data_IF_320149363715
#
_entry.id   IF_320149363715
#
_cell.length_a   1.000
_cell.length_b   1.000
_cell.length_c   1.000
_cell.angle_alpha   90.00
_cell.angle_beta   90.00
_cell.angle_gamma   90.00
#
_symmetry.space_group_name_H-M   'P 1'
#
loop_
_entity.id
_entity.type
_entity.pdbx_description
1 polymer ?
#
# COMPACT_ATOMS: atom_id res chain seq x y z
N UNK A 1 -20.62 18.78 13.07
CA UNK A 1 -20.96 18.26 12.16
C UNK A 1 -20.03 18.38 10.02
N UNK A 2 -19.88 17.82 9.77
CA UNK A 2 -19.81 18.55 8.29
C UNK A 2 -20.18 17.15 7.37
N UNK A 3 -21.22 17.83 6.50
CA UNK A 3 -21.88 17.07 5.12
C UNK A 3 -20.64 16.81 4.58
N UNK A 4 -20.64 14.96 4.75
CA UNK A 4 -19.88 14.79 3.36
C UNK A 4 -20.72 14.88 2.15
N UNK A 5 -20.66 15.50 1.08
CA UNK A 5 -21.12 15.54 -0.01
C UNK A 5 -21.00 14.31 -0.83
N UNK A 6 -22.14 13.75 -1.68
CA UNK A 6 -22.44 12.78 -2.10
C UNK A 6 -20.77 13.05 -3.12
N UNK A 7 -19.93 11.63 -3.35
CA UNK A 7 -19.27 11.56 -4.39
C UNK A 7 -20.31 11.29 -5.50
N UNK A 8 -21.03 11.73 -6.66
CA UNK A 8 -21.80 11.87 -7.57
C UNK A 8 -22.67 9.93 -7.62
N UNK A 9 -23.16 9.51 -7.26
CA UNK A 9 -23.61 9.04 -7.86
C UNK A 9 -24.04 8.81 -9.33
N UNK A 10 -23.20 7.95 -10.26
CA UNK A 10 -23.42 8.22 -11.63
C UNK A 10 -25.26 7.39 -11.47
N UNK A 11 -26.10 8.04 -12.19
CA UNK A 11 -27.53 7.20 -11.79
C UNK A 11 -27.19 6.51 -13.38
N UNK A 12 -27.13 4.59 -12.76
CA UNK A 12 -27.41 3.50 -14.24
C UNK A 12 -28.75 3.89 -14.59
N UNK A 13 -28.74 3.56 -16.11
CA UNK A 13 -29.95 3.59 -16.48
C UNK A 13 -30.78 2.29 -16.60
N UNK A 14 -31.87 2.40 -16.90
CA UNK A 14 -33.12 1.00 -16.64
C UNK A 14 -32.95 -0.32 -17.14
N UNK A 15 -31.54 -0.54 -18.24
CA UNK A 15 -31.66 -1.45 -18.88
C UNK A 15 -30.02 -2.71 -18.81
N UNK A 16 -29.08 -1.77 -17.79
CA UNK A 16 -27.85 -2.45 -18.22
C UNK A 16 -28.05 -3.46 -16.63
N UNK A 17 -27.69 -4.76 -17.06
CA UNK A 17 -27.83 -5.77 -16.07
C UNK A 17 -26.67 -5.67 -15.40
N UNK A 18 -26.57 -5.68 -14.25
CA UNK A 18 -25.93 -4.87 -12.81
C UNK A 18 -24.41 -5.04 -13.49
N UNK A 19 -23.84 -4.55 -13.87
CA UNK A 19 -21.74 -4.44 -13.77
C UNK A 19 -22.10 -3.97 -12.46
N UNK A 20 -21.51 -5.27 -11.54
CA UNK A 20 -21.15 -5.13 -10.73
C UNK A 20 -19.58 -4.57 -10.17
N UNK A 21 -18.81 -3.80 -9.07
CA UNK A 21 -17.80 -3.49 -9.18
C UNK A 21 -16.67 -3.56 -9.63
N UNK A 22 -16.50 -2.92 -10.73
CA UNK A 22 -15.17 -3.69 -11.29
C UNK A 22 -14.09 -3.18 -10.25
N UNK A 23 -14.04 -4.15 -8.87
CA UNK A 23 -12.31 -4.34 -8.17
C UNK A 23 -11.05 -4.78 -9.14
N UNK A 24 -10.17 -4.18 -9.05
CA UNK A 24 -9.05 -3.43 -9.77
C UNK A 24 -8.35 -4.97 -8.96
N UNK A 25 -7.18 -6.16 -10.01
CA UNK A 25 -6.86 -6.60 -8.95
C UNK A 25 -4.91 -5.74 -8.47
N UNK A 26 -4.97 -6.29 -7.13
CA UNK A 26 -3.40 -5.66 -6.75
C UNK A 26 -2.37 -6.04 -7.82
N UNK A 27 -1.20 -4.72 -7.84
CA UNK A 27 0.01 -5.20 -8.77
C UNK A 27 0.49 -6.30 -7.93
N UNK A 28 1.53 -6.74 -8.57
CA UNK A 28 2.58 -7.91 -8.35
C UNK A 28 3.67 -6.76 -7.11
N UNK A 29 3.93 -7.66 -6.35
CA UNK A 29 4.97 -6.92 -5.39
C UNK A 29 6.03 -8.16 -4.76
N UNK A 30 7.61 -7.85 -4.99
CA UNK A 30 8.67 -8.09 -4.45
C UNK A 30 9.98 -7.17 -4.12
N UNK A 31 10.87 -7.83 -3.19
CA UNK A 31 11.48 -7.19 -2.85
C UNK A 31 12.69 -6.89 -3.25
N UNK A 32 12.43 -6.27 -4.72
CA UNK A 32 13.51 -5.64 -5.72
C UNK A 32 12.80 -5.10 -7.11
N UNK A 33 13.69 -3.96 -7.41
CA UNK A 33 13.00 -3.52 -8.67
C UNK A 33 12.50 -4.12 -9.95
N UNK A 34 11.66 -4.16 -10.42
CA UNK A 34 10.64 -2.58 -10.59
C UNK A 34 9.80 -3.22 -9.79
N UNK A 35 9.32 -4.06 -8.93
CA UNK A 35 8.25 -4.37 -8.25
C UNK A 35 7.91 -4.42 -6.38
N UNK A 36 9.17 -3.57 -6.05
CA UNK A 36 9.48 -2.94 -4.88
C UNK A 36 8.71 -1.41 -4.00
N UNK A 37 8.02 -1.06 -5.64
CA UNK A 37 7.53 0.27 -5.53
C UNK A 37 5.87 0.01 -5.70
N UNK A 38 5.10 -0.49 -5.80
CA UNK A 38 3.53 -0.79 -6.21
C UNK A 38 2.65 0.52 -6.51
N UNK A 39 2.52 0.64 -7.50
CA UNK A 39 1.56 1.96 -8.05
C UNK A 39 0.47 0.97 -7.01
N UNK A 40 -0.52 1.84 -6.43
CA UNK A 40 -2.12 1.60 -6.12
C UNK A 40 -3.11 2.74 -6.45
N UNK A 41 -4.14 2.14 -7.08
CA UNK A 41 -5.21 3.01 -7.26
C UNK A 41 -6.01 3.49 -5.79
N UNK A 42 -6.34 4.93 -5.83
CA UNK A 42 -7.56 5.56 -5.03
C UNK A 42 -8.78 4.64 -4.81
N UNK A 43 -9.07 4.22 -3.48
CA UNK A 43 -10.56 3.34 -3.59
C UNK A 43 -10.54 2.16 -4.65
N UNK A 44 -9.80 1.36 -4.64
CA UNK A 44 -10.39 0.82 -6.18
C UNK A 44 -10.19 -1.48 -5.78
N UNK A 45 -9.42 -1.03 -4.17
CA UNK A 45 -9.55 -2.54 -3.84
C UNK A 45 -10.52 -3.02 -2.70
N UNK A 46 -10.34 -4.35 -2.90
CA UNK A 46 -11.47 -4.57 -1.27
C UNK A 46 -10.60 -4.60 -0.03
N UNK A 47 -11.16 -4.15 1.23
CA UNK A 47 -10.20 -4.15 2.53
C UNK A 47 -8.93 -5.49 3.13
N UNK A 48 -9.96 -6.60 2.73
CA UNK A 48 -9.30 -8.12 2.94
C UNK A 48 -7.76 -8.07 1.84
N UNK A 49 -7.88 -7.56 0.86
CA UNK A 49 -6.81 -7.52 -0.24
C UNK A 49 -5.82 -7.21 0.00
N UNK A 50 -6.20 -5.56 0.50
CA UNK A 50 -5.38 -4.72 0.99
C UNK A 50 -4.54 -5.01 2.60
N UNK A 51 -5.42 -5.61 3.27
CA UNK A 51 -4.83 -6.48 4.22
C UNK A 51 -3.99 -7.39 4.26
N UNK A 52 -4.18 -8.54 3.31
CA UNK A 52 -2.99 -9.30 2.43
C UNK A 52 -1.92 -8.77 2.54
N UNK A 53 -2.52 -7.66 1.15
CA UNK A 53 -1.20 -7.14 0.50
C UNK A 53 0.00 -6.19 1.68
N UNK A 54 -0.64 -5.77 2.51
CA UNK A 54 0.57 -5.19 3.27
C UNK A 54 1.16 -6.23 4.23
N UNK A 55 0.57 -7.25 4.61
CA UNK A 55 0.93 -8.48 5.91
C UNK A 55 2.07 -8.95 4.97
N UNK A 56 1.86 -9.47 3.87
CA UNK A 56 2.35 -10.45 3.26
C UNK A 56 4.19 -9.84 2.64
N UNK A 57 4.07 -8.30 2.61
CA UNK A 57 5.46 -7.59 2.64
C UNK A 57 6.18 -7.51 3.70
N UNK A 58 5.44 -7.99 5.35
CA UNK A 58 6.51 -7.62 6.41
C UNK A 58 6.60 -9.33 7.51
N UNK A 59 5.64 -9.29 7.44
CA UNK A 59 4.92 -10.59 8.33
C UNK A 59 5.68 -11.92 8.54
N UNK A 60 6.25 -11.85 9.69
CA UNK A 60 7.58 -13.46 10.15
C UNK A 60 8.56 -13.03 8.68
N UNK A 61 9.06 -12.35 8.08
CA UNK A 61 10.18 -12.05 7.19
C UNK A 61 11.61 -12.12 7.84
N UNK A 62 12.44 -12.58 7.26
CA UNK A 62 13.41 -12.32 7.44
C UNK A 62 14.22 -11.38 7.33
N UNK A 63 15.53 -10.79 7.68
CA UNK A 63 15.88 -9.50 6.90
C UNK A 63 16.42 -9.51 5.41
N UNK A 64 16.33 -10.90 5.17
CA UNK A 64 17.02 -11.13 3.73
C UNK A 64 15.39 -11.25 2.63
N UNK A 65 14.62 -11.56 3.56
CA UNK A 65 13.36 -11.50 2.78
C UNK A 65 12.60 -9.71 2.63
N UNK A 66 13.33 -8.81 3.22
CA UNK A 66 13.03 -7.57 3.14
C UNK A 66 13.76 -6.68 2.03
N UNK A 67 13.11 -5.20 1.29
CA UNK A 67 13.59 -4.90 0.13
C UNK A 67 14.71 -3.95 1.16
N UNK A 68 15.80 -3.67 0.29
CA UNK A 68 16.32 -2.68 0.96
C UNK A 68 15.96 -1.32 1.62
N UNK A 69 14.66 -0.52 0.77
CA UNK A 69 13.74 0.78 1.09
C UNK A 69 13.41 0.25 2.49
N UNK A 70 12.48 -1.24 2.90
CA UNK A 70 12.40 -1.34 4.14
C UNK A 70 13.20 -1.67 5.09
N UNK A 71 14.37 -2.14 5.25
CA UNK A 71 15.69 -2.00 5.80
C UNK A 71 15.94 -0.95 6.56
N UNK A 72 15.92 0.16 5.62
CA UNK A 72 16.90 1.67 5.17
C UNK A 72 15.45 2.68 6.28
N UNK A 73 14.04 2.10 6.00
CA UNK A 73 13.20 2.63 6.82
C UNK A 73 13.04 2.29 8.25
N UNK A 74 13.42 0.93 8.37
CA UNK A 74 13.03 0.59 9.59
C UNK A 74 14.61 1.08 10.66
N UNK A 75 15.67 0.88 10.07
CA UNK A 75 16.95 1.35 11.01
C UNK A 75 16.73 3.11 11.45
N UNK A 76 16.37 3.34 10.31
CA UNK A 76 16.19 5.20 10.47
C UNK A 76 15.08 5.58 11.30
N UNK A 77 13.86 4.55 11.19
CA UNK A 77 12.51 4.56 12.67
C UNK A 77 13.42 4.46 13.85
N UNK A 78 14.20 3.40 13.93
CA UNK A 78 14.87 3.08 15.71
C UNK A 78 15.56 4.35 15.65
N UNK A 79 16.50 4.84 15.20
CA UNK A 79 17.35 5.86 15.53
C UNK A 79 17.04 7.02 15.23
N UNK A 80 15.55 7.06 14.75
CA UNK A 80 14.64 8.32 15.12
C UNK A 80 14.27 8.80 16.37
N UNK A 81 13.58 7.34 16.57
CA UNK A 81 12.96 6.67 17.71
C UNK A 81 14.06 7.42 18.95
N UNK A 82 14.93 6.38 19.16
CA UNK A 82 16.13 6.59 20.10
C UNK A 82 15.97 8.22 20.43
N UNK A 83 16.41 8.76 19.25
CA UNK A 83 16.62 10.49 19.58
C UNK A 83 15.59 11.11 20.27
N UNK A 84 14.49 11.02 20.16
CA UNK A 84 13.01 11.26 20.18
C UNK A 84 12.48 10.94 21.86
N UNK A 85 13.32 10.01 21.99
CA UNK A 85 12.78 9.24 23.35
C UNK A 85 13.47 9.89 24.76
N UNK A 86 14.87 10.47 24.17
CA UNK A 86 15.85 11.42 24.95
C UNK A 86 14.55 13.01 25.58
N UNK A 87 13.60 12.56 24.69
CA UNK A 87 13.26 14.29 25.22
C UNK A 87 11.79 13.72 26.15
N UNK A 88 11.18 12.39 26.49
CA UNK A 88 10.34 11.86 26.79
C UNK A 88 10.01 12.41 27.93
N UNK A 89 8.63 13.01 28.86
CA UNK A 89 8.70 13.41 29.74
C UNK A 89 8.77 15.07 30.11
N UNK A 90 9.07 15.24 29.02
CA UNK A 90 9.66 17.40 29.04
C UNK A 90 7.94 17.61 28.73
N UNK A 91 7.42 18.76 29.32
CA UNK A 91 6.25 19.72 28.52
C UNK A 91 6.51 19.97 27.34
N UNK A 92 5.19 19.79 26.71
CA UNK A 92 5.70 20.24 24.88
C UNK A 92 5.31 22.43 25.12
N UNK A 93 5.99 22.88 24.49
CA UNK A 93 6.08 24.25 24.33
C UNK A 93 5.28 24.45 22.96
N UNK A 94 4.71 25.94 22.94
CA UNK A 94 3.86 25.94 21.46
C UNK A 94 4.92 25.75 20.48
N UNK A 95 6.32 26.71 20.70
CA UNK A 95 6.99 26.89 19.46
C UNK A 95 7.94 25.67 19.62
N UNK A 96 7.63 24.20 20.29
CA UNK A 96 8.07 22.93 19.53
C UNK A 96 6.68 22.29 18.73
N UNK A 97 5.86 22.48 18.49
CA UNK A 97 5.00 22.12 17.60
C UNK A 97 5.38 21.61 16.43
N UNK A 98 5.76 22.65 16.16
CA UNK A 98 6.79 22.44 14.10
C UNK A 98 7.78 21.72 14.22
N UNK A 99 8.44 21.17 14.98
CA UNK A 99 9.64 20.35 15.60
C UNK A 99 8.81 18.87 15.42
N UNK A 100 8.07 18.84 16.66
CA UNK A 100 7.22 17.55 16.61
C UNK A 100 6.49 17.22 15.76
N UNK A 101 6.04 17.84 14.54
CA UNK A 101 5.09 17.83 13.43
C UNK A 101 6.04 17.23 12.36
N UNK A 102 7.30 17.58 12.63
CA UNK A 102 8.67 17.12 11.18
C UNK A 102 9.29 15.83 12.25
N UNK A 103 9.28 16.01 13.20
CA UNK A 103 9.65 14.89 13.95
C UNK A 103 8.57 13.61 13.59
N UNK A 104 7.29 13.59 13.97
CA UNK A 104 6.47 12.65 13.63
C UNK A 104 5.93 12.33 12.03
N UNK A 105 6.25 12.92 11.30
CA UNK A 105 6.04 13.30 9.63
C UNK A 105 7.52 12.44 9.10
N UNK A 106 8.53 12.71 9.63
CA UNK A 106 9.64 11.48 9.33
C UNK A 106 9.28 9.82 9.89
N UNK A 107 8.93 9.45 11.11
CA UNK A 107 8.61 8.86 11.38
C UNK A 107 7.63 7.97 10.62
N UNK A 108 6.46 8.99 10.61
CA UNK A 108 5.09 8.25 9.36
C UNK A 108 5.56 7.49 8.30
N UNK A 109 6.32 8.47 7.35
CA UNK A 109 7.39 8.31 5.97
C UNK A 109 7.85 7.11 6.28
N UNK A 110 8.55 6.58 7.28
CA UNK A 110 9.43 5.47 7.86
C UNK A 110 8.17 4.11 7.75
N UNK A 111 7.62 4.49 8.73
CA UNK A 111 5.88 3.31 8.60
C UNK A 111 5.32 2.92 7.34
N UNK A 112 5.54 4.38 6.55
CA UNK A 112 4.82 3.88 5.02
C UNK A 112 5.85 3.02 4.18
N UNK A 113 6.70 3.64 4.24
CA UNK A 113 8.24 2.89 3.30
C UNK A 113 8.09 1.45 3.37
N UNK A 114 8.20 0.97 4.87
CA UNK A 114 8.38 -0.31 5.44
C UNK A 114 6.90 -0.96 5.15
N UNK A 115 5.50 -0.76 5.63
CA UNK A 115 4.11 -1.24 5.90
C UNK A 115 3.86 -1.41 4.42
N UNK A 116 3.41 0.04 4.21
CA UNK A 116 2.74 0.39 2.51
C UNK A 116 3.56 0.79 1.41
N UNK A 117 4.94 0.31 1.42
CA UNK A 117 5.61 0.82 0.08
C UNK A 117 5.92 2.04 -0.52
N UNK A 118 5.70 2.86 0.63
CA UNK A 118 5.62 4.33 0.42
C UNK A 118 4.56 4.92 -0.53
N UNK A 119 3.26 4.23 -0.39
CA UNK A 119 2.33 4.41 -1.86
C UNK A 119 1.42 5.77 -0.63
N UNK A 120 1.65 5.23 0.89
CA UNK A 120 0.84 6.88 1.59
C UNK A 120 1.81 7.99 1.65
N UNK A 121 3.11 8.46 1.09
CA UNK A 121 3.62 9.61 1.36
C UNK A 121 2.71 10.94 0.61
N UNK A 122 2.43 10.85 -0.61
CA UNK A 122 2.01 11.23 -1.56
C UNK A 122 0.65 12.43 -1.39
N UNK A 123 0.11 11.26 -0.59
CA UNK A 123 -1.05 11.68 -0.34
C UNK A 123 -1.93 11.76 1.14
N UNK A 124 -0.94 11.01 1.96
CA UNK A 124 -0.98 11.82 3.63
C UNK A 124 -0.41 13.11 4.08
N UNK A 125 -1.47 13.53 4.68
CA UNK A 125 -0.92 15.05 5.10
C UNK A 125 -0.64 15.06 6.64
N UNK A 126 0.30 15.02 7.47
CA UNK A 126 0.18 15.03 8.98
C UNK A 126 0.33 16.84 9.43
N UNK A 127 -0.74 16.86 10.34
CA UNK A 127 -0.90 18.16 11.36
C UNK A 127 -0.85 17.70 12.72
N UNK A 128 -0.25 18.38 13.50
CA UNK A 128 0.27 18.15 14.85
C UNK A 128 -0.32 19.30 15.62
N UNK A 129 -1.08 19.49 16.45
CA UNK A 129 -2.31 20.57 17.09
C UNK A 129 -1.55 20.61 18.92
N UNK A 130 -1.55 21.57 19.54
CA UNK A 130 -1.63 21.47 21.07
C UNK A 130 -3.17 21.71 21.42
N UNK A 131 -4.04 22.31 21.10
CA UNK A 131 -5.44 22.24 20.87
C UNK A 131 -6.01 20.74 20.85
N UNK A 132 -6.87 20.45 21.78
CA UNK A 132 -7.91 19.15 21.23
C UNK A 132 -8.48 19.99 20.14
N UNK A 133 -9.00 19.47 19.24
CA UNK A 133 -9.87 20.00 18.13
C UNK A 133 -10.82 19.75 18.14
N UNK A 134 -11.51 18.42 18.71
CA UNK A 134 -12.32 17.79 18.62
C UNK A 134 -13.33 18.14 19.51
N UNK A 135 -14.56 17.72 19.40
CA UNK A 135 -16.08 17.70 19.72
C UNK A 135 -16.01 16.05 20.81
N UNK A 136 -15.99 15.68 22.23
CA UNK A 136 -16.30 14.70 22.74
C UNK A 136 -16.61 13.57 21.63
N UNK A 137 -16.44 12.33 21.94
CA UNK A 137 -16.61 11.32 21.22
C UNK A 137 -18.04 11.28 22.15
N UNK A 138 -19.07 10.90 21.24
CA UNK A 138 -20.66 10.86 21.88
C UNK A 138 -20.97 9.20 22.95
N UNK A 139 -20.25 8.36 22.40
CA UNK A 139 -19.77 7.09 23.21
C UNK A 139 -19.26 7.08 24.37
N UNK A 140 -17.96 7.85 24.33
CA UNK A 140 -16.87 7.89 25.39
C UNK A 140 -16.87 9.01 25.98
N UNK A 141 -17.32 10.11 25.81
CA UNK A 141 -17.37 10.91 26.40
C UNK A 141 -15.97 12.18 26.35
N UNK A 142 -15.18 11.14 25.97
CA UNK A 142 -13.72 11.78 25.61
C UNK A 142 -13.32 12.53 24.73
N UNK A 143 -12.32 13.42 24.62
CA UNK A 143 -11.97 14.19 23.62
C UNK A 143 -11.15 13.36 22.73
N UNK A 144 -11.48 13.23 21.42
CA UNK A 144 -10.58 12.75 20.04
C UNK A 144 -8.98 13.52 20.28
N UNK A 145 -7.94 12.48 20.18
CA UNK A 145 -6.54 12.67 20.79
C UNK A 145 -5.96 12.30 19.45
N UNK A 146 -6.57 12.42 18.17
CA UNK A 146 -6.04 12.18 16.99
C UNK A 146 -7.47 12.01 16.07
N UNK A 147 -7.50 12.26 14.30
CA UNK A 147 -8.27 11.69 13.86
C UNK A 147 -7.22 11.55 12.43
N UNK A 148 -8.06 10.85 11.45
CA UNK A 148 -7.95 11.13 10.40
C UNK A 148 -9.19 10.52 9.23
N UNK A 149 -8.88 11.83 8.34
CA UNK A 149 -9.79 12.38 7.95
C UNK A 149 -9.50 12.86 6.08
N UNK A 150 -10.36 12.44 5.34
CA UNK A 150 -10.49 12.95 3.85
C UNK A 150 -10.55 14.42 3.52
N UNK A 151 -9.72 14.97 3.16
CA UNK A 151 -9.68 16.70 2.98
C UNK A 151 -8.86 16.71 1.39
N UNK A 152 -9.87 17.82 0.28
CA UNK A 152 -9.51 18.22 -0.95
C UNK A 152 -9.27 19.51 -0.95
N UNK A 153 -7.77 19.35 -1.01
CA UNK A 153 -6.74 20.33 -1.52
C UNK A 153 -6.32 20.66 -2.72
N UNK A 154 -6.45 22.14 -3.31
CA UNK A 154 -5.95 22.06 -4.84
C UNK A 154 -6.15 20.85 -5.67
N UNK A 155 -7.63 20.60 -5.73
CA UNK A 155 -8.20 19.58 -6.34
C UNK A 155 -7.72 18.07 -6.47
N UNK A 156 -6.52 18.40 -5.23
CA UNK A 156 -6.16 17.07 -5.13
C UNK A 156 -6.71 16.64 -3.75
N UNK A 157 -7.32 15.05 -3.53
CA UNK A 157 -7.27 14.35 -2.21
C UNK A 157 -6.45 13.69 -1.85
N UNK A 158 -6.01 13.89 -0.11
CA UNK A 158 -5.67 13.94 0.63
C UNK A 158 -6.31 13.18 1.77
N UNK A 159 -5.53 12.54 2.33
CA UNK A 159 -5.98 11.95 3.74
C UNK A 159 -5.16 12.81 4.43
N UNK A 160 -6.09 13.45 5.33
CA UNK A 160 -5.40 14.54 6.80
C UNK A 160 -5.31 13.79 8.38
N UNK A 161 -4.42 13.58 8.46
CA UNK A 161 -3.62 12.22 10.21
C UNK A 161 -3.21 13.90 10.83
N UNK A 162 -4.08 13.83 11.68
CA UNK A 162 -3.75 15.25 13.21
C UNK A 162 -3.54 14.10 14.44
N UNK A 163 -2.13 14.98 14.87
CA UNK A 163 -2.22 14.16 16.35
C UNK A 163 -2.30 15.38 17.31
N UNK A 164 -2.98 15.21 18.56
CA UNK A 164 -2.87 16.41 19.34
C UNK A 164 -1.85 15.33 20.53
N UNK A 165 -0.73 17.12 20.88
CA UNK A 165 0.12 17.05 21.44
C UNK A 165 -0.12 17.13 23.21
N UNK A 166 -1.41 17.61 23.47
CA UNK A 166 -1.78 18.06 24.74
C UNK A 166 -1.16 19.37 25.23
N UNK A 167 -1.72 20.35 25.48
CA UNK A 167 -1.26 21.80 26.33
C UNK A 167 -0.92 21.40 27.45
N UNK A 168 -0.05 21.08 27.96
CA UNK A 168 0.52 21.50 29.40
C UNK A 168 0.93 20.18 29.53
N UNK A 169 0.76 18.98 28.94
CA UNK A 169 1.17 17.50 29.00
C UNK A 169 2.33 16.91 29.08
N UNK A 170 2.68 16.15 29.98
CA UNK A 170 4.19 15.35 29.60
C UNK A 170 4.42 14.71 28.06
N UNK A 171 5.12 15.13 27.46
CA UNK A 171 5.49 14.76 26.16
C UNK A 171 5.71 12.73 26.14
N UNK A 172 4.87 12.40 25.90
CA UNK A 172 4.73 10.53 26.02
C UNK A 172 4.99 10.01 24.56
N UNK A 173 6.08 9.78 24.00
CA UNK A 173 6.70 9.45 22.68
C UNK A 173 5.72 8.47 22.35
N UNK A 174 5.64 7.09 23.15
CA UNK A 174 5.36 5.79 22.52
C UNK A 174 3.63 6.05 22.89
N UNK A 175 2.70 6.69 23.52
CA UNK A 175 1.44 7.18 23.25
C UNK A 175 1.28 8.04 21.84
N UNK A 176 2.19 8.92 21.62
CA UNK A 176 1.99 10.14 20.49
C UNK A 176 2.17 8.84 19.09
N UNK A 177 3.57 8.09 19.11
CA UNK A 177 3.63 7.20 18.41
C UNK A 177 2.66 6.03 18.25
N UNK A 178 1.87 5.61 19.48
CA UNK A 178 1.24 4.34 19.09
C UNK A 178 -0.31 5.45 18.36
N UNK A 179 -0.57 6.97 18.56
CA UNK A 179 -1.49 6.72 17.77
C UNK A 179 -1.41 7.49 16.42
N UNK A 180 0.07 7.70 16.06
CA UNK A 180 0.34 8.08 14.71
C UNK A 180 0.74 6.14 13.90
N UNK A 181 0.90 5.21 14.86
CA UNK A 181 0.61 3.67 13.66
C UNK A 181 -1.41 3.18 13.84
N UNK A 182 -2.02 3.93 14.95
CA UNK A 182 -3.40 4.35 14.80
C UNK A 182 -3.68 4.61 13.72
N UNK A 183 -3.37 5.53 13.47
CA UNK A 183 -3.93 6.80 11.69
C UNK A 183 -3.20 6.46 11.32
N UNK A 184 -2.36 5.73 10.75
CA UNK A 184 -2.25 5.40 9.80
C UNK A 184 -2.32 4.15 8.79
N UNK A 185 -2.61 3.36 9.58
CA UNK A 185 -3.75 2.11 8.95
C UNK A 185 -4.81 2.61 8.58
N UNK A 186 -5.59 3.73 9.51
CA UNK A 186 -7.14 4.50 9.52
C UNK A 186 -6.58 4.97 7.60
N UNK A 187 -5.48 5.57 7.53
CA UNK A 187 -5.30 6.25 6.47
C UNK A 187 -5.52 5.12 5.11
N UNK A 188 -4.32 4.31 4.98
CA UNK A 188 -4.72 2.75 4.42
C UNK A 188 -6.01 2.99 3.87
N UNK A 189 -6.35 2.07 5.10
CA UNK A 189 -8.22 2.13 4.26
C UNK A 189 -8.42 3.30 4.15
N UNK A 190 -8.83 4.22 4.42
CA UNK A 190 -9.23 5.27 3.57
C UNK A 190 -8.99 5.44 2.60
N UNK A 191 -7.51 5.95 2.05
CA UNK A 191 -7.25 6.16 1.06
C UNK A 191 -7.75 5.03 -0.09
N UNK A 192 -7.37 3.82 0.42
CA UNK A 192 -7.65 2.89 -1.26
C UNK A 192 -8.35 2.04 -1.13
N UNK A 193 -9.43 1.45 -0.17
CA UNK A 193 -9.94 0.65 -0.06
C UNK A 193 -11.44 0.85 -0.14
N UNK A 194 -12.30 0.23 -1.66
CA UNK A 194 -13.01 0.91 -2.40
C UNK A 194 -14.87 1.07 -1.48
N UNK A 195 -15.11 2.04 -1.63
CA UNK A 195 -16.90 2.59 -1.33
C UNK A 195 -17.83 2.04 -2.43
N UNK A 196 -17.68 1.15 -2.61
CA UNK A 196 -19.01 0.41 -3.81
C UNK A 196 -20.20 0.49 -2.91
N UNK A 197 -20.73 0.31 -3.12
CA UNK A 197 -22.50 -0.30 -2.42
C UNK A 197 -22.08 -1.84 -1.39
N UNK A 198 -21.50 -2.78 -2.23
CA UNK A 198 -21.20 -3.67 -1.88
C UNK A 198 -19.96 -4.03 -0.88
N UNK A 199 -18.80 -3.31 -0.89
CA UNK A 199 -18.40 -3.08 0.26
C UNK A 199 -18.87 -1.88 1.14
N UNK A 200 -19.77 -0.86 0.77
CA UNK A 200 -20.24 -0.30 2.17
C UNK A 200 -21.17 -1.08 3.15
N UNK A 201 -21.93 -2.08 2.19
CA UNK A 201 -22.89 -3.01 3.15
C UNK A 201 -21.56 -4.36 4.29
N UNK A 202 -20.97 -4.22 3.65
CA UNK A 202 -19.99 -4.94 4.32
C UNK A 202 -18.78 -4.22 5.90
N UNK A 203 -19.21 -2.58 5.65
CA UNK A 203 -18.04 -2.01 6.79
C UNK A 203 -17.87 -2.81 7.69
N UNK A 204 -18.75 -3.04 8.54
CA UNK A 204 -18.93 -3.46 10.25
C UNK A 204 -18.19 -4.94 10.36
N UNK A 205 -17.93 -5.56 9.02
CA UNK A 205 -17.41 -6.75 9.11
C UNK A 205 -16.03 -6.59 8.80
N UNK A 206 -15.38 -5.28 8.16
CA UNK A 206 -13.95 -5.13 7.01
C UNK A 206 -13.42 -4.02 7.82
N UNK A 207 -13.43 -2.56 7.27
CA UNK A 207 -12.82 -1.57 7.49
C UNK A 207 -14.00 -1.00 9.25
N UNK A 208 -15.07 -1.24 9.34
CA UNK A 208 -15.88 -0.75 10.48
C UNK A 208 -16.19 0.84 9.65
N UNK A 209 -17.67 1.12 10.53
CA UNK A 209 -18.49 2.41 10.35
C UNK A 209 -17.53 3.50 10.24
N UNK A 210 -17.94 4.49 9.41
CA UNK A 210 -17.32 5.23 8.67
C UNK A 210 -17.09 6.07 10.31
N UNK A 211 -17.79 6.28 11.46
CA UNK A 211 -17.82 7.13 12.46
C UNK A 211 -16.92 6.61 13.94
N UNK A 212 -16.23 5.41 13.28
CA UNK A 212 -15.48 4.44 14.36
C UNK A 212 -14.14 4.16 13.47
N UNK A 213 -14.49 3.52 12.24
CA UNK A 213 -13.50 3.03 11.47
C UNK A 213 -12.40 1.72 12.51
N UNK A 214 -13.09 1.24 13.48
CA UNK A 214 -11.90 -0.02 14.23
C UNK A 214 -12.43 -1.45 13.96
N UNK A 215 -13.24 -1.61 13.10
CA UNK A 215 -13.47 -2.91 12.52
C UNK A 215 -11.92 -3.70 12.27
N UNK A 216 -12.59 -5.34 11.87
CA UNK A 216 -11.87 -6.43 11.99
C UNK A 216 -10.49 -6.32 11.33
N UNK A 217 -10.93 -5.70 10.06
CA UNK A 217 -9.94 -6.05 9.53
C UNK A 217 -8.41 -4.79 10.05
N UNK A 218 -8.75 -3.71 10.15
CA UNK A 218 -8.22 -2.67 11.09
C UNK A 218 -7.79 -3.06 12.44
N UNK A 219 -8.50 -3.77 13.16
CA UNK A 219 -7.98 -4.82 14.23
C UNK A 219 -6.35 -5.38 13.69
N UNK A 220 -6.40 -6.34 12.82
CA UNK A 220 -5.99 -6.77 12.61
C UNK A 220 -4.43 -6.60 11.66
N UNK A 221 -5.05 -5.57 10.76
CA UNK A 221 -3.65 -4.78 10.30
C UNK A 221 -2.61 -4.35 11.73
N UNK A 222 -3.29 -3.50 12.42
CA UNK A 222 -2.81 -2.62 13.28
C UNK A 222 -2.01 -3.39 14.52
N UNK A 223 -2.31 -4.99 14.97
CA UNK A 223 -1.80 -5.67 15.76
C UNK A 223 -0.46 -5.72 14.56
N UNK A 224 -0.83 -6.75 13.52
CA UNK A 224 0.48 -6.78 12.57
C UNK A 224 1.70 -5.91 12.14
N UNK A 225 1.52 -4.62 12.72
CA UNK A 225 1.88 -3.41 12.56
C UNK A 225 3.07 -3.52 13.99
N UNK A 226 1.94 -3.26 14.67
CA UNK A 226 2.66 -3.47 16.65
C UNK A 226 3.50 -4.36 16.77
N UNK A 227 2.93 -5.79 16.14
CA UNK A 227 4.17 -7.27 16.70
C UNK A 227 5.41 -6.86 16.09
N UNK A 228 5.11 -6.36 15.16
CA UNK A 228 6.58 -5.92 13.71
C UNK A 228 6.97 -5.03 14.49
N UNK A 229 7.25 -3.79 14.81
CA UNK A 229 7.45 -3.15 15.24
C UNK A 229 8.00 -2.87 16.95
N UNK A 230 7.68 -3.89 17.71
CA UNK A 230 8.36 -4.74 18.13
C UNK A 230 10.12 -5.41 18.63
N UNK A 231 9.74 -5.83 17.33
CA UNK A 231 10.94 -6.58 16.76
C UNK A 231 12.01 -6.16 16.16
N UNK A 232 11.87 -4.73 15.91
CA UNK A 232 12.99 -4.02 15.67
C UNK A 232 14.00 -3.62 16.19
N UNK A 233 14.01 -3.47 17.73
CA UNK A 233 15.09 -2.76 18.34
C UNK A 233 14.57 -3.29 19.82
N UNK A 234 15.18 -3.61 21.02
CA UNK A 234 15.03 -3.90 22.46
C UNK A 234 14.25 -2.94 22.93
N UNK A 235 14.48 -1.20 22.69
CA UNK A 235 13.93 -0.51 23.20
C UNK A 235 12.19 -0.31 22.70
N UNK A 236 12.03 -1.11 22.31
CA UNK A 236 10.66 -1.07 21.34
C UNK A 236 9.25 -2.43 21.96
N UNK A 237 10.38 -3.13 22.56
CA UNK A 237 9.82 -5.15 22.83
C UNK A 237 8.44 -4.47 23.44
N UNK A 238 8.44 -3.08 24.13
CA UNK A 238 6.96 -2.82 25.13
C UNK A 238 6.06 -2.30 24.22
N UNK A 239 6.29 -1.63 23.04
CA UNK A 239 5.44 -1.00 22.36
C UNK A 239 4.18 -1.05 22.30
N UNK A 240 3.22 -0.09 22.71
CA UNK A 240 2.02 -0.54 23.32
C UNK A 240 1.30 -2.21 24.07
N UNK A 241 2.27 -2.47 24.46
CA UNK A 241 2.16 -3.98 25.15
C UNK A 241 0.49 -3.54 26.35
N UNK A 242 0.26 -2.64 27.25
CA UNK A 242 -0.71 -2.60 27.43
C UNK A 242 -2.01 -2.52 26.75
N UNK A 243 -2.08 -2.02 25.79
CA UNK A 243 -2.79 -1.66 24.54
C UNK A 243 -3.40 -3.35 23.82
N UNK A 244 -2.09 -3.66 23.62
CA UNK A 244 -2.04 -4.78 22.65
C UNK A 244 -1.13 -6.16 23.25
N UNK A 245 -1.50 -6.93 24.01
CA UNK A 245 -0.87 -7.56 25.00
C UNK A 245 -0.99 -8.74 24.43
N UNK A 246 0.15 -9.86 24.00
CA UNK A 246 -0.14 -11.13 23.97
C UNK A 246 -0.17 -11.44 22.94
N UNK A 247 -0.36 -10.88 21.36
CA UNK A 247 -0.65 -11.49 20.72
C UNK A 247 -2.24 -10.78 20.05
N UNK A 248 -2.82 -9.99 21.01
CA UNK A 248 -4.28 -9.43 20.77
C UNK A 248 -4.52 -8.56 20.45
N UNK A 249 -5.72 -7.87 19.62
CA UNK A 249 -5.57 -6.76 19.48
C UNK A 249 -5.83 -5.75 19.91
N UNK A 250 -5.48 -4.32 19.66
CA UNK A 250 -6.13 -3.22 20.76
C UNK A 250 -7.15 -3.19 21.05
N UNK A 251 -6.85 -3.34 23.45
CA UNK A 251 -7.85 -3.44 23.44
C UNK A 251 -8.48 -1.53 23.57
N UNK A 252 -8.50 -0.25 22.99
CA UNK A 252 -9.27 0.32 23.10
C UNK A 252 -9.34 0.90 21.87
N UNK A 253 -9.19 -0.03 20.82
CA UNK A 253 -10.04 0.20 19.11
C UNK A 253 -10.71 -1.16 19.47
N UNK A 254 -10.75 -2.06 19.83
CA UNK A 254 -11.95 -3.45 20.18
C UNK A 254 -12.37 -2.49 20.97
N UNK A 255 -12.34 -2.02 22.32
CA UNK A 255 -13.52 -1.08 23.00
C UNK A 255 -14.60 -0.25 22.44
N UNK A 256 -13.88 1.00 21.65
CA UNK A 256 -14.25 1.79 20.71
C UNK A 256 -15.32 0.94 19.54
N UNK A 257 -14.60 0.28 19.00
CA UNK A 257 -15.86 -0.70 18.12
C UNK A 257 -16.88 -1.23 19.15
N UNK A 258 -16.83 -2.24 20.21
CA UNK A 258 -18.27 -2.26 20.63
C UNK A 258 -19.26 -1.74 21.16
N UNK A 259 -18.51 -0.40 21.60
CA UNK A 259 -19.53 0.62 22.50
C UNK A 259 -19.82 1.18 21.38
N UNK A 260 -19.32 1.02 20.01
CA UNK A 260 -19.80 1.99 18.54
C UNK A 260 -21.53 1.04 18.26
N UNK A 261 -20.37 -0.31 18.05
CA UNK A 261 -21.93 -1.49 17.77
C UNK A 261 -22.98 -1.19 18.67
N UNK A 262 -22.77 -1.30 19.98
CA UNK A 262 -24.06 -1.26 21.06
C UNK A 262 -25.02 -0.30 20.76
N UNK A 263 -24.33 1.06 20.48
CA UNK A 263 -25.44 1.94 20.25
C UNK A 263 -26.13 2.07 18.94
N UNK A 264 -25.53 1.74 17.94
CA UNK A 264 -26.28 1.83 16.42
C UNK A 264 -27.64 0.85 17.26
N UNK A 265 -28.66 1.27 15.77
CA UNK A 265 -29.92 1.31 15.36
C UNK A 265 -29.82 -0.38 15.60
N UNK A 266 -31.43 -1.18 15.23
CA UNK A 266 -31.37 -1.94 14.81
C UNK A 266 -31.34 -2.50 12.74
N UNK A 267 -31.80 -1.06 12.33
CA UNK A 267 -31.87 -1.10 11.51
C UNK A 267 -30.65 -0.65 10.72
N UNK A 268 -29.42 0.29 11.08
CA UNK A 268 -28.28 0.80 11.00
C UNK A 268 -27.76 -0.83 10.94
N UNK A 269 -27.64 -1.89 11.96
CA UNK A 269 -27.20 -3.28 11.87
C UNK A 269 -27.76 -3.49 10.80
N UNK A 270 -29.12 -3.93 10.63
CA UNK A 270 -29.26 -4.61 9.37
C UNK A 270 -28.80 -3.96 8.36
N UNK A 271 -28.46 -3.09 8.12
CA UNK A 271 -27.90 -2.20 6.57
C UNK A 271 -26.25 -2.75 6.81
N UNK A 272 -25.67 -3.25 7.64
CA UNK A 272 -24.00 -3.14 7.38
C UNK A 272 -23.40 -4.42 7.61
N UNK A 273 -25.07 -5.31 8.61
CA UNK A 273 -24.79 -6.90 9.05
C UNK A 273 -25.46 -7.59 8.23
N UNK A 274 -25.43 -7.91 7.08
CA UNK A 274 -25.10 -8.94 6.44
C UNK A 274 -23.97 -9.30 6.81
N UNK A 275 -23.89 -10.44 7.59
CA UNK A 275 -23.07 -11.24 8.39
C UNK A 275 -22.97 -12.27 7.38
N UNK A 276 -22.42 -12.08 6.47
CA UNK A 276 -21.92 -13.26 5.69
C UNK A 276 -20.62 -14.18 6.32
N UNK A 277 -21.37 -14.77 6.90
CA UNK A 277 -20.91 -16.34 7.77
C UNK A 277 -19.05 -16.13 6.33
N UNK A 278 -18.43 -15.41 6.42
CA UNK A 278 -17.40 -15.65 5.53
C UNK A 278 -17.17 -17.18 5.58
N UNK A 279 -17.60 -17.71 4.23
CA UNK A 279 -17.67 -19.24 4.01
C UNK A 279 -16.89 -20.02 4.39
N UNK A 280 -16.97 -20.63 5.67
CA UNK A 280 -15.69 -21.42 5.96
C UNK A 280 -14.79 -22.24 5.47
N UNK A 281 -14.96 -22.38 4.00
CA UNK A 281 -14.16 -22.72 2.93
C UNK A 281 -13.81 -21.46 2.33
N UNK A 282 -13.58 -19.97 2.33
CA UNK A 282 -12.96 -18.29 2.00
C UNK A 282 -11.44 -18.90 2.73
N UNK A 283 -10.42 -19.24 2.24
CA UNK A 283 -9.00 -19.32 2.93
C UNK A 283 -8.70 -17.93 3.00
N UNK A 284 -8.70 -17.46 4.23
CA UNK A 284 -8.62 -16.06 4.85
C UNK A 284 -6.72 -16.26 5.77
N UNK A 285 -6.08 -15.49 4.53
CA UNK A 285 -5.02 -15.78 4.78
C UNK A 285 -4.66 -14.98 6.58
N UNK A 286 -4.85 -14.09 6.51
CA UNK A 286 -5.22 -13.23 8.04
C UNK A 286 -6.53 -13.39 8.94
N UNK A 287 -6.45 -13.80 9.93
CA UNK A 287 -7.51 -14.00 10.63
C UNK A 287 -7.80 -13.14 12.25
N UNK A 288 -8.79 -13.36 12.79
CA UNK A 288 -9.34 -12.34 14.40
C UNK A 288 -9.47 -14.08 14.57
N UNK A 289 -9.06 -14.31 15.70
CA UNK A 289 -9.41 -15.66 16.70
C UNK A 289 -10.67 -14.99 17.83
N UNK A 290 -11.42 -16.03 18.10
CA UNK A 290 -12.44 -15.74 19.67
C UNK A 290 -11.97 -14.85 20.60
N UNK A 291 -10.54 -15.43 20.96
CA UNK A 291 -9.86 -14.89 21.97
C UNK A 291 -8.89 -13.56 21.91
N UNK A 292 -8.97 -12.82 20.61
CA UNK A 292 -8.87 -11.69 20.50
C UNK A 292 -7.69 -11.44 19.52
N UNK A 293 -6.47 -12.92 19.24
CA UNK A 293 -5.07 -13.16 18.74
C UNK A 293 -5.81 -12.74 17.21
N UNK A 294 -4.73 -12.22 16.60
CA UNK A 294 -4.47 -12.73 15.12
C UNK A 294 -3.35 -13.55 14.75
N UNK A 295 -4.12 -14.13 13.36
CA UNK A 295 -3.44 -15.72 13.36
C UNK A 295 -3.50 -15.04 11.54
N UNK A 296 -1.90 -15.16 11.31
CA UNK A 296 -1.43 -15.08 9.97
C UNK A 296 -1.16 -16.62 9.41
N UNK A 297 -1.43 -17.16 8.55
CA UNK A 297 -1.44 -18.43 7.97
C UNK A 297 -0.34 -18.19 6.95
N UNK A 298 0.33 -19.61 7.02
CA UNK A 298 2.05 -19.56 6.57
C UNK A 298 2.04 -19.34 5.16
N UNK A 299 0.83 -19.62 4.39
CA UNK A 299 0.50 -20.03 2.78
C UNK A 299 0.98 -18.79 2.28
N UNK A 300 0.02 -17.90 3.14
CA UNK A 300 0.50 -16.48 2.77
C UNK A 300 2.03 -15.67 2.51
N UNK A 301 3.09 -15.87 3.32
CA UNK A 301 4.27 -16.14 3.16
C UNK A 301 4.96 -17.11 1.95
N UNK A 302 4.54 -18.32 1.81
CA UNK A 302 4.85 -19.41 1.29
C UNK A 302 4.62 -18.74 -0.51
N UNK A 303 3.39 -18.18 -0.82
CA UNK A 303 3.15 -17.77 -1.67
C UNK A 303 3.65 -16.58 -2.63
N UNK A 304 3.71 -16.14 -1.64
CA UNK A 304 4.75 -14.85 -1.67
C UNK A 304 5.99 -14.77 -2.21
N UNK A 305 6.76 -15.94 -1.38
CA UNK A 305 8.45 -16.41 -1.59
C UNK A 305 8.23 -16.89 -3.32
N UNK A 306 7.33 -17.92 -3.50
CA UNK A 306 7.00 -18.61 -4.41
C UNK A 306 6.83 -17.64 -6.01
N UNK A 307 6.08 -16.56 -5.58
CA UNK A 307 5.71 -15.58 -6.73
C UNK A 307 7.23 -14.41 -6.93
N UNK A 308 7.62 -14.56 -5.82
CA UNK A 308 9.07 -13.54 -6.23
C UNK A 308 9.93 -14.16 -6.89
N UNK A 309 10.47 -15.68 -6.47
CA UNK A 309 11.77 -16.71 -7.60
C UNK A 309 10.93 -16.30 -8.79
N UNK A 310 9.72 -16.53 -9.15
CA UNK A 310 9.17 -16.69 -10.29
C UNK A 310 9.71 -14.98 -11.46
N UNK A 311 9.33 -14.20 -10.60
CA UNK A 311 9.92 -12.76 -10.64
C UNK A 311 11.21 -12.56 -11.09
N UNK A 312 11.83 -12.97 -10.04
CA UNK A 312 13.60 -13.17 -10.12
C UNK A 312 13.56 -13.80 -11.45
N UNK A 313 13.53 -15.02 -12.17
CA UNK A 313 13.72 -15.85 -12.99
C UNK A 313 13.15 -14.99 -14.44
N UNK A 314 12.50 -14.58 -14.38
CA UNK A 314 11.79 -13.35 -15.27
C UNK A 314 12.59 -12.81 -15.43
N UNK A 315 12.96 -11.42 -14.46
CA UNK A 315 14.11 -10.44 -14.61
C UNK A 315 15.31 -10.55 -15.18
N UNK A 316 15.77 -12.04 -14.57
CA UNK A 316 17.41 -12.57 -15.23
C UNK A 316 17.33 -12.70 -16.85
N UNK A 317 16.36 -14.02 -16.97
CA UNK A 317 15.85 -13.84 -18.55
C UNK A 317 15.77 -12.49 -19.53
N UNK A 318 15.35 -11.54 -19.18
CA UNK A 318 14.81 -10.29 -19.72
C UNK A 318 16.29 -9.74 -19.68
N UNK A 319 17.07 -9.68 -18.84
CA UNK A 319 18.38 -9.07 -18.62
C UNK A 319 19.24 -9.74 -19.52
N UNK A 320 19.61 -11.07 -19.86
CA UNK A 320 20.52 -12.08 -20.54
C UNK A 320 19.81 -11.84 -22.26
N UNK A 321 18.56 -11.53 -22.64
CA UNK A 321 18.18 -11.27 -24.18
C UNK A 321 18.51 -9.52 -24.18
N UNK A 322 18.26 -8.65 -23.26
CA UNK A 322 19.07 -7.37 -23.42
C UNK A 322 20.31 -7.53 -23.68
N UNK A 323 20.93 -8.54 -23.07
CA UNK A 323 22.72 -8.70 -23.45
C UNK A 323 23.17 -8.84 -24.26
N UNK A 324 22.48 -9.88 -25.05
CA UNK A 324 22.46 -10.45 -25.91
C UNK A 324 22.06 -9.84 -27.42
N UNK A 325 20.73 -9.12 -27.52
CA UNK A 325 20.63 -8.08 -28.25
C UNK A 325 21.34 -6.78 -28.36
N UNK A 326 22.08 -6.31 -27.01
CA UNK A 326 23.27 -5.52 -27.28
C UNK A 326 24.77 -5.95 -27.96
N UNK A 327 24.76 -6.94 -27.68
CA UNK A 327 25.83 -8.03 -28.27
C UNK A 327 25.86 -8.34 -29.80
N UNK A 328 24.59 -8.40 -30.48
CA UNK A 328 24.09 -8.61 -31.88
C UNK A 328 24.66 -7.01 -32.22
N UNK A 329 23.94 -6.25 -31.68
CA UNK A 329 24.05 -4.90 -32.36
C UNK A 329 24.98 -3.99 -32.53
N UNK A 330 26.53 -4.51 -31.57
CA UNK A 330 27.94 -4.15 -31.73
C UNK A 330 28.17 -4.85 -33.14
N UNK A 331 28.42 -3.13 -33.92
CA UNK A 331 29.05 -3.92 -35.20
C UNK A 331 30.01 -4.43 -34.79
N UNK A 332 30.41 -5.94 -36.13
CA UNK A 332 31.32 -6.16 -36.01
C UNK A 332 32.53 -4.96 -36.05
N UNK A 333 33.76 -4.39 -35.42
CA UNK A 333 34.34 -4.08 -35.87
C UNK A 333 34.80 -4.43 -36.45
N UNK A 334 34.86 -4.66 -38.01
CA UNK A 334 35.80 -5.09 -38.94
C UNK A 334 36.69 -3.62 -39.12
N UNK A 335 37.70 -4.13 -38.83
CA UNK A 335 39.24 -3.24 -39.08
C UNK A 335 39.27 -2.39 -40.06
N UNK A 336 38.88 -1.53 -40.26
CA UNK A 336 38.35 -0.76 -41.91
C UNK A 336 39.95 -0.02 -41.71
N UNK A 337 40.41 -0.25 -40.85
CA UNK A 337 41.96 0.38 -40.91
C UNK A 337 42.70 0.00 -42.23
N UNK A 338 42.57 -1.13 -42.66
CA UNK A 338 43.09 -1.70 -43.59
C UNK A 338 42.60 -1.76 -45.47
N UNK A 339 41.77 -1.10 -45.63
CA UNK A 339 40.95 -0.41 -46.70
C UNK A 339 41.18 0.87 -47.46
N UNK A 340 41.25 1.72 -46.77
CA UNK A 340 41.53 2.93 -47.39
C UNK A 340 42.75 3.08 -48.24
N UNK A 341 43.29 3.22 -49.14
CA UNK A 341 44.00 3.46 -49.37
C UNK A 341 45.05 4.88 -49.04
N UNK A 342 46.06 5.00 -48.54
CA UNK A 342 46.45 6.28 -48.31
C UNK A 342 46.38 7.48 -49.31
N UNK A 343 45.37 8.41 -49.16
CA UNK A 343 45.04 9.08 -49.83
C UNK A 343 46.10 10.22 -49.79
N UNK A 344 46.99 10.30 -50.86
CA UNK A 344 48.17 11.55 -50.76
C UNK A 344 46.98 13.10 -50.57
N UNK A 345 47.64 13.75 -49.53
CA UNK A 345 47.38 14.76 -49.12
C UNK A 345 48.28 15.80 -50.51
N UNK A 346 47.01 15.81 -51.18
CA UNK A 346 47.22 16.72 -52.42
C UNK A 346 46.21 17.80 -51.83
N UNK A 347 46.77 19.00 -52.00
CA UNK A 347 46.51 20.19 -51.16
C UNK A 347 44.84 20.84 -52.19
N UNK A 348 43.65 20.20 -51.89
CA UNK A 348 42.32 20.06 -52.17
C UNK A 348 41.72 22.04 -52.55
N UNK A 349 42.57 22.59 -51.86
CA UNK A 349 42.67 24.15 -51.32
C UNK A 349 42.59 24.51 -53.19
N UNK A 350 43.79 24.28 -53.84
CA UNK A 350 43.32 24.78 -55.27
C UNK A 350 42.30 24.80 -56.08
N UNK A 351 41.75 23.28 -55.99
CA UNK A 351 40.58 22.78 -56.83
C UNK A 351 39.47 22.60 -56.62
N UNK A 352 39.10 23.86 -55.57
CA UNK A 352 37.24 23.72 -55.13
C UNK A 352 36.90 24.60 -54.49
N UNK A 353 37.22 26.34 -54.50
CA UNK A 353 37.53 27.30 -53.92
C UNK A 353 35.96 27.31 -53.61
N UNK A 354 34.87 26.59 -54.19
CA UNK A 354 33.57 27.10 -53.77
C UNK A 354 32.83 25.68 -52.61
N UNK A 355 33.61 25.04 -52.43
CA UNK A 355 32.92 24.31 -51.25
C UNK A 355 33.94 24.99 -50.11
N UNK A 356 34.54 25.18 -50.16
CA UNK A 356 35.16 25.97 -48.63
C UNK A 356 34.52 27.30 -48.01
N UNK A 357 33.29 28.11 -49.25
CA UNK A 357 32.63 29.05 -49.25
C UNK A 357 31.11 28.45 -48.44
N UNK A 358 30.85 27.24 -48.97
CA UNK A 358 29.95 26.52 -48.19
C UNK A 358 29.95 25.81 -46.75
N UNK A 359 31.11 25.41 -46.76
CA UNK A 359 31.79 25.02 -45.45
C UNK A 359 31.67 26.09 -44.57
N UNK A 360 31.72 27.60 -44.63
CA UNK A 360 32.15 28.81 -43.92
C UNK A 360 30.59 29.15 -43.51
N UNK A 361 29.96 29.35 -44.59
CA UNK A 361 28.41 29.30 -44.14
C UNK A 361 27.42 28.13 -43.39
N UNK A 362 28.01 26.70 -43.32
CA UNK A 362 27.92 25.95 -42.72
C UNK A 362 27.95 26.02 -41.45
N UNK A 363 29.48 26.78 -41.20
CA UNK A 363 29.83 26.80 -40.01
C UNK A 363 29.13 28.09 -38.81
N UNK A 364 28.85 28.59 -40.12
CA UNK A 364 27.96 29.87 -39.09
C UNK A 364 26.45 29.42 -38.90
N UNK A 365 25.91 28.00 -39.32
CA UNK A 365 24.66 28.13 -39.35
C UNK A 365 24.72 26.71 -37.81
N UNK A 366 25.92 26.28 -37.43
CA UNK A 366 25.87 25.74 -36.17
C UNK A 366 26.15 26.73 -34.87
N UNK A 367 26.56 27.34 -34.91
CA UNK A 367 26.62 28.27 -33.39
C UNK A 367 25.61 29.06 -33.32
N UNK A 368 24.10 29.19 -34.18
CA UNK A 368 23.43 29.76 -34.09
C UNK A 368 22.34 28.73 -33.23
N UNK A 369 22.48 27.38 -33.44
CA UNK A 369 21.08 26.61 -33.22
C UNK A 369 21.21 26.64 -31.52
N UNK A 370 20.73 28.20 -30.73
CA UNK A 370 20.06 28.07 -29.57
C UNK A 370 18.53 27.48 -30.12
N UNK A 371 18.78 26.25 -28.98
CA UNK A 371 17.45 25.10 -29.34
C UNK A 371 16.04 26.14 -28.81
N UNK A 372 15.62 25.75 -29.73
CA UNK A 372 14.30 27.41 -29.95
C UNK A 372 13.44 26.88 -28.75
N UNK A 373 12.98 27.44 -28.32
CA UNK A 373 11.63 27.07 -26.57
C UNK A 373 10.70 26.40 -27.53
N UNK A 374 9.83 26.56 -28.82
CA UNK A 374 9.44 25.75 -29.60
C UNK A 374 9.60 24.16 -29.63
N UNK A 375 10.98 23.95 -29.82
CA UNK A 375 10.95 22.78 -30.12
C UNK A 375 11.16 21.87 -28.57
N UNK A 376 11.54 22.71 -27.11
CA UNK A 376 11.35 22.60 -25.98
C UNK A 376 9.64 22.08 -25.44
N UNK A 377 8.83 22.98 -25.96
CA UNK A 377 7.45 23.13 -25.97
C UNK A 377 6.90 21.63 -26.94
N UNK A 378 7.57 21.78 -28.15
CA UNK A 378 7.06 20.38 -28.56
C UNK A 378 7.47 19.35 -28.20
N UNK A 379 8.65 18.67 -27.25
CA UNK A 379 8.52 17.78 -26.70
C UNK A 379 7.92 17.39 -25.68
N UNK A 380 7.71 18.53 -24.91
CA UNK A 380 6.40 18.46 -23.66
C UNK A 380 5.34 18.20 -24.58
N UNK A 381 4.69 18.99 -25.16
CA UNK A 381 3.72 18.40 -26.39
C UNK A 381 3.69 17.29 -26.49
N UNK A 382 4.63 16.34 -26.97
CA UNK A 382 4.66 14.79 -27.39
C UNK A 382 4.69 14.29 -26.36
N UNK A 383 5.18 14.39 -25.75
CA UNK A 383 5.51 13.52 -23.89
C UNK A 383 3.89 13.45 -23.57
N UNK A 384 3.16 14.96 -23.53
CA UNK A 384 1.96 14.61 -22.70
C UNK A 384 0.77 13.82 -24.12
N UNK A 385 0.95 14.00 -25.06
CA UNK A 385 0.31 12.94 -26.34
C UNK A 385 0.66 11.54 -25.93
N UNK A 386 2.19 11.04 -25.84
CA UNK A 386 2.25 9.67 -25.39
C UNK A 386 1.34 8.84 -24.34
N UNK A 387 1.03 9.58 -23.40
CA UNK A 387 0.48 9.22 -22.20
C UNK A 387 -1.13 9.16 -22.33
N UNK A 388 -1.36 9.42 -23.54
CA UNK A 388 -2.74 9.35 -23.67
C UNK A 388 -3.13 8.24 -24.62
N UNK A 389 -2.52 7.65 -24.89
CA UNK A 389 -2.47 6.43 -25.93
C UNK A 389 -1.89 5.23 -25.46
N UNK A 390 -1.68 4.69 -24.64
CA UNK A 390 -1.89 3.12 -24.23
C UNK A 390 -2.81 2.15 -24.43
N UNK A 391 -3.37 1.81 -25.61
CA UNK A 391 -4.73 0.89 -25.24
C UNK A 391 -4.05 -0.05 -24.05
N UNK A 392 -4.76 -0.24 -23.64
CA UNK A 392 -5.58 -1.64 -22.25
C UNK A 392 -5.17 -3.01 -23.03
N UNK A 393 -4.30 -3.95 -22.77
CA UNK A 393 -4.28 -5.24 -22.92
C UNK A 393 -5.63 -5.97 -22.94
N UNK A 394 -6.52 -5.97 -23.97
CA UNK A 394 -7.56 -6.83 -24.02
C UNK A 394 -7.25 -8.45 -23.94
N UNK A 395 -7.48 -8.97 -22.58
CA UNK A 395 -7.86 -10.61 -22.78
C UNK A 395 -9.18 -10.93 -23.24
N UNK A 396 -8.65 -11.24 -24.71
CA UNK A 396 -9.99 -12.26 -25.29
C UNK A 396 -9.37 -13.67 -24.82
N UNK A 397 -10.09 -14.39 -24.34
CA UNK A 397 -10.44 -16.01 -24.03
C UNK A 397 -11.38 -16.57 -23.46
N UNK A 398 -12.31 -16.47 -24.20
CA UNK A 398 -13.09 -17.33 -24.78
C UNK A 398 -13.29 -18.68 -25.78
N UNK A 399 -12.78 -19.62 -25.41
CA UNK A 399 -13.83 -20.78 -25.02
C UNK A 399 -13.95 -21.78 -26.52
N UNK A 400 -13.41 -23.22 -26.19
CA UNK A 400 -13.72 -24.07 -27.47
C UNK A 400 -14.08 -24.93 -26.41
N UNK A 401 -15.31 -25.57 -26.14
CA UNK A 401 -15.58 -26.78 -25.85
C UNK A 401 -14.85 -28.12 -26.82
N UNK A 402 -15.80 -29.01 -26.49
CA UNK A 402 -16.14 -30.00 -25.83
C UNK A 402 -16.11 -31.30 -26.70
N UNK A 403 -16.23 -32.37 -25.52
CA UNK A 403 -16.28 -34.15 -25.91
C UNK A 403 -15.20 -34.82 -25.66
N UNK A 404 -15.09 -35.88 -24.72
CA UNK A 404 -16.50 -36.87 -24.36
C UNK A 404 -15.25 -37.92 -23.91
N UNK A 405 -15.83 -38.68 -22.82
CA UNK A 405 -16.18 -39.88 -22.82
C UNK A 405 -15.97 -40.74 -21.47
N UNK A 406 -16.87 -41.30 -20.96
CA UNK A 406 -17.39 -42.03 -19.90
C UNK A 406 -16.55 -43.22 -19.31
N UNK A 407 -16.14 -43.57 -18.64
CA UNK A 407 -15.80 -44.84 -17.94
C UNK A 407 -15.67 -44.44 -16.66
N UNK A 408 -16.58 -44.99 -15.54
CA UNK A 408 -17.06 -46.39 -14.87
C UNK A 408 -16.00 -47.21 -14.74
N UNK A 409 -16.28 -47.12 -13.19
CA UNK A 409 -16.32 -48.61 -12.31
C UNK A 409 -16.98 -47.80 -11.02
N UNK A 410 -17.35 -48.93 -10.35
CA UNK A 410 -18.03 -49.12 -9.08
C UNK A 410 -17.14 -50.27 -8.24
N UNK A 411 -16.50 -49.26 -7.11
CA UNK A 411 -16.85 -50.02 -5.80
C UNK A 411 -16.18 -51.22 -5.41
N UNK A 412 -16.38 -51.81 -3.94
CA UNK A 412 -17.25 -50.93 -2.92
C UNK A 412 -15.91 -51.63 -1.38
N UNK A 413 -16.26 -51.24 -0.26
CA UNK A 413 -16.52 -51.54 0.97
C UNK A 413 -14.95 -51.47 1.95
N UNK A 414 -14.57 -51.27 2.93
CA UNK A 414 -15.73 -51.73 4.15
C UNK A 414 -15.23 -50.86 5.65
N UNK A 415 -16.42 -51.39 6.24
CA UNK A 415 -16.08 -51.02 7.60
C UNK A 415 -15.26 -50.84 8.45
N UNK A 416 -15.48 -50.40 10.14
CA UNK A 416 -16.58 -50.16 10.92
C UNK A 416 -16.40 -49.59 12.03
N UNK A 417 -17.81 -48.69 13.00
CA UNK A 417 -17.70 -48.62 13.90
C UNK A 417 -16.74 -48.24 14.95
N UNK A 418 -16.80 -47.61 16.11
CA UNK A 418 -17.35 -47.69 17.72
C UNK A 418 -17.90 -46.51 17.99
N UNK A 419 -18.78 -47.22 18.90
CA UNK A 419 -19.46 -47.11 20.03
C UNK A 419 -18.65 -46.11 21.00
N UNK A 420 -19.01 -45.31 22.09
CA UNK A 420 -20.20 -44.74 22.81
C UNK A 420 -20.10 -44.01 23.86
N UNK A 421 -21.28 -43.52 23.95
CA UNK A 421 -21.79 -42.25 25.25
C UNK A 421 -20.86 -42.05 26.26
N UNK A 422 -20.78 -40.78 26.67
CA UNK A 422 -20.91 -40.27 28.56
C UNK A 422 -21.47 -39.15 28.19
N UNK A 423 -22.69 -39.15 28.67
CA UNK A 423 -23.32 -37.60 29.96
C UNK A 423 -22.21 -37.36 30.78
N UNK A 424 -22.35 -35.89 31.58
CA UNK A 424 -22.65 -36.05 33.17
C UNK A 424 -21.95 -34.48 33.38
N UNK A 425 -23.08 -33.98 33.90
CA UNK A 425 -22.85 -32.66 34.92
C UNK A 425 -22.26 -31.90 35.01
N UNK A 426 -22.23 -30.61 35.24
CA UNK A 426 -21.06 -29.67 36.24
C UNK A 426 -21.62 -28.09 36.38
N UNK A 427 -22.88 -27.74 36.89
CA UNK A 427 -23.07 -26.40 37.48
C UNK A 427 -22.03 -26.01 38.40
N UNK A 428 -21.56 -24.57 38.47
CA UNK A 428 -20.76 -23.81 39.45
C UNK A 428 -20.30 -22.63 38.88
N UNK A 429 -21.17 -21.19 39.39
CA UNK A 429 -20.75 -19.97 39.47
C UNK A 429 -20.14 -19.57 38.37
#
# INVERSE_FOLDING_TARGET
MTMFRHITKRRMSDGDGEVGPSHISLPKYAPFPPYDSPDLYMSRYKPRELLNFAAKAFHSRNDNDLSTEQLKARTEFVKAFNNLRRKNGKSIEHKQVASIQRDMGYLMNCLDKFFFFGCLRSHVKLEATMSTMFEKDPSTGKRWESDTTLSIEDDKLFVKVRLNLGQNKPYNLQTLLGRLVHEIVHAWYLYFSCTCEYCERDLLNTTGHPSDQHGPLYLMLHRLLVTEIRRWDATLEDFLADDCPGGKVSRSAKKSFYYFMADLGKDEKEKYNRLRSYNFGAQLFVRLTDDGKVKVRPELKHKQLNMEDTLRGRSLREKELMEDEENYLKPEEENYEDKYPEIEEGNYADKYPEIEEEMSEAKYLIDEEEMSEDLEKGLKRARKQYHTYLPSPRSDIERSGQEGMALGLRSPSSFLSFYQENSWFGIGW
#
